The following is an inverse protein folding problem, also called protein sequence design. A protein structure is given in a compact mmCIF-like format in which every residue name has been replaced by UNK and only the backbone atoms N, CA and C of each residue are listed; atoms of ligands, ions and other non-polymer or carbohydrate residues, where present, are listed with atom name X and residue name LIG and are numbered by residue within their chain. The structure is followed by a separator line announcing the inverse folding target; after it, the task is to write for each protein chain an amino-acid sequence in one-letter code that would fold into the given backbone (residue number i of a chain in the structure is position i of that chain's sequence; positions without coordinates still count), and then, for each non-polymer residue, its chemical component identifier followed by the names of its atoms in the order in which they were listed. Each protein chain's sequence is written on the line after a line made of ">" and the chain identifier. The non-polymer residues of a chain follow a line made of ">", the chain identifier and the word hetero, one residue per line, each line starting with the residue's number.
data_IF_391146098619
#
_entry.id   IF_391146098619
#
_cell.length_a   1.000
_cell.length_b   1.000
_cell.length_c   1.000
_cell.angle_alpha   90.00
_cell.angle_beta   90.00
_cell.angle_gamma   90.00
#
_symmetry.space_group_name_H-M   'P 1'
#
loop_
_entity.id
_entity.type
_entity.pdbx_description
1 polymer ?
#
# COMPACT_ATOMS: atom_id res chain seq x y z
N UNK A 1 31.67 -10.04 -83.36
CA UNK A 1 31.58 -8.20 -83.08
C UNK A 1 30.10 -7.91 -83.10
N UNK A 2 29.80 -7.10 -82.17
CA UNK A 2 28.98 -5.55 -81.59
C UNK A 2 28.35 -6.36 -80.23
N UNK A 3 28.94 -6.32 -79.69
CA UNK A 3 28.19 -5.94 -77.84
C UNK A 3 28.36 -4.54 -77.22
N UNK A 4 28.94 -3.61 -77.61
CA UNK A 4 29.04 -2.39 -77.63
C UNK A 4 28.04 -1.08 -77.69
N UNK A 5 26.63 -1.66 -78.33
CA UNK A 5 25.73 -0.45 -78.63
C UNK A 5 24.34 -0.40 -77.36
N UNK A 6 24.35 -1.33 -76.78
CA UNK A 6 23.10 -1.47 -75.84
C UNK A 6 23.30 -0.73 -74.41
N UNK A 7 24.53 -0.32 -74.35
CA UNK A 7 24.87 0.70 -72.68
C UNK A 7 24.12 2.24 -72.78
N UNK A 8 24.97 2.81 -74.16
CA UNK A 8 24.50 4.06 -73.83
C UNK A 8 22.69 4.44 -73.76
N UNK A 9 21.90 3.65 -74.69
CA UNK A 9 20.45 4.15 -74.88
C UNK A 9 19.87 3.92 -73.30
N UNK A 10 20.31 2.92 -72.43
CA UNK A 10 19.59 2.39 -71.14
C UNK A 10 20.21 4.26 -70.28
N UNK A 11 21.55 4.49 -70.45
CA UNK A 11 22.12 5.47 -69.37
C UNK A 11 21.00 7.22 -70.28
N UNK A 12 20.92 7.36 -71.52
CA UNK A 12 20.20 7.85 -71.86
C UNK A 12 18.50 8.10 -71.63
N UNK A 13 18.48 7.16 -71.35
CA UNK A 13 17.01 6.89 -70.79
C UNK A 13 16.83 7.42 -69.76
N UNK A 14 17.39 6.50 -68.42
CA UNK A 14 17.15 7.23 -67.52
C UNK A 14 17.66 8.67 -67.12
N UNK A 15 18.88 9.29 -67.29
CA UNK A 15 19.44 10.58 -67.40
C UNK A 15 17.83 11.51 -67.73
N UNK A 16 16.88 11.14 -68.66
CA UNK A 16 15.56 11.90 -69.57
C UNK A 16 14.86 11.71 -68.74
N UNK A 17 14.47 10.38 -68.02
CA UNK A 17 13.71 9.99 -66.72
C UNK A 17 13.40 10.72 -65.60
N UNK A 18 14.91 11.08 -64.77
CA UNK A 18 15.11 12.00 -63.83
C UNK A 18 15.06 13.14 -63.89
N UNK A 19 15.53 13.75 -64.81
CA UNK A 19 15.24 15.33 -65.72
C UNK A 19 13.69 15.76 -65.40
N UNK A 20 12.76 14.71 -66.36
CA UNK A 20 11.04 14.73 -65.96
C UNK A 20 10.95 14.34 -64.82
N UNK A 21 11.21 14.19 -63.94
CA UNK A 21 10.64 13.80 -62.51
C UNK A 21 11.00 14.69 -61.72
N UNK A 22 12.46 15.26 -62.00
CA UNK A 22 12.94 16.90 -60.73
C UNK A 22 12.18 17.76 -61.55
N UNK A 23 11.80 18.11 -63.14
CA UNK A 23 11.13 19.23 -63.40
C UNK A 23 9.81 19.28 -62.99
N UNK A 24 8.75 17.83 -63.28
CA UNK A 24 7.67 17.65 -62.78
C UNK A 24 7.78 17.53 -60.99
N UNK A 25 8.31 17.48 -60.47
CA UNK A 25 8.64 17.56 -58.85
C UNK A 25 8.52 19.43 -58.34
N UNK A 26 9.67 20.19 -59.34
CA UNK A 26 9.66 21.98 -59.47
C UNK A 26 8.46 22.70 -59.46
N UNK A 27 7.56 21.90 -60.73
CA UNK A 27 6.31 22.08 -61.12
C UNK A 27 5.18 22.40 -59.84
N UNK A 28 5.00 20.94 -58.96
CA UNK A 28 4.23 20.22 -58.02
C UNK A 28 4.54 21.52 -56.77
N UNK A 29 5.78 21.68 -56.53
CA UNK A 29 5.81 22.53 -55.72
C UNK A 29 6.02 24.10 -55.72
N UNK A 30 5.64 24.68 -57.40
CA UNK A 30 5.61 25.54 -57.58
C UNK A 30 4.02 25.97 -58.20
N UNK A 31 2.99 24.80 -58.09
CA UNK A 31 1.71 25.43 -58.11
C UNK A 31 1.01 24.70 -57.13
N UNK A 32 1.74 24.96 -55.77
CA UNK A 32 1.11 24.77 -54.47
C UNK A 32 0.30 23.41 -53.96
N UNK A 33 0.63 22.32 -55.33
CA UNK A 33 0.32 21.01 -54.90
C UNK A 33 1.00 20.44 -53.78
N UNK A 34 2.31 20.42 -53.48
CA UNK A 34 3.29 19.40 -52.41
C UNK A 34 3.85 21.23 -52.14
N UNK A 35 2.37 21.29 -50.72
CA UNK A 35 3.05 22.45 -49.64
C UNK A 35 4.86 21.77 -48.92
N UNK A 36 6.03 22.72 -49.41
CA UNK A 36 6.71 22.56 -48.91
C UNK A 36 6.76 22.86 -47.40
N UNK A 37 6.09 22.75 -46.37
CA UNK A 37 5.56 23.40 -45.39
C UNK A 37 6.70 24.30 -44.83
N UNK A 38 6.57 25.48 -44.60
CA UNK A 38 7.13 26.39 -43.58
C UNK A 38 7.07 25.71 -42.56
N UNK A 39 8.48 25.08 -42.09
CA UNK A 39 8.64 25.06 -40.49
C UNK A 39 7.97 26.05 -39.80
N UNK A 40 7.00 25.25 -39.41
CA UNK A 40 5.77 25.89 -37.96
C UNK A 40 7.34 25.93 -36.80
N UNK A 41 8.14 27.25 -36.88
CA UNK A 41 8.42 27.51 -35.62
C UNK A 41 7.30 27.19 -34.49
N UNK A 42 7.19 26.40 -34.12
CA UNK A 42 6.25 26.37 -32.61
C UNK A 42 7.09 27.63 -31.96
N UNK A 43 6.58 28.29 -31.80
CA UNK A 43 6.85 29.77 -31.30
C UNK A 43 6.47 28.91 -29.44
N UNK A 44 7.34 28.84 -29.36
CA UNK A 44 7.12 28.07 -27.46
C UNK A 44 6.63 29.54 -27.07
N UNK A 45 5.15 29.18 -26.71
CA UNK A 45 4.26 30.33 -26.03
C UNK A 45 5.27 30.55 -24.78
N UNK A 46 5.33 32.06 -24.45
CA UNK A 46 5.49 31.84 -23.30
C UNK A 46 5.48 31.12 -21.59
N UNK A 47 6.66 30.84 -21.63
CA UNK A 47 6.51 29.84 -20.62
C UNK A 47 5.75 29.95 -19.71
N UNK A 48 4.54 28.77 -19.39
CA UNK A 48 3.34 28.67 -18.77
C UNK A 48 4.29 29.32 -17.11
N UNK A 49 3.81 30.53 -16.59
CA UNK A 49 4.45 30.84 -15.38
C UNK A 49 4.29 29.86 -14.40
N UNK A 50 4.51 29.52 -13.82
CA UNK A 50 4.70 28.76 -12.80
C UNK A 50 3.54 29.08 -11.87
N UNK A 51 2.06 28.42 -11.81
CA UNK A 51 0.91 29.03 -10.90
C UNK A 51 1.59 29.06 -9.53
N UNK A 52 2.16 30.43 -9.02
CA UNK A 52 2.40 30.55 -7.43
C UNK A 52 1.42 29.95 -6.87
N UNK A 53 1.67 28.93 -5.94
CA UNK A 53 0.36 28.80 -5.38
C UNK A 53 0.69 29.49 -4.06
N UNK A 54 -0.51 30.20 -4.03
CA UNK A 54 0.05 31.14 -3.08
C UNK A 54 0.10 31.11 -1.54
N UNK A 55 1.16 32.27 -1.18
CA UNK A 55 1.74 32.02 0.12
C UNK A 55 3.42 31.90 -0.18
N UNK A 56 4.08 33.09 -0.58
CA UNK A 56 5.05 32.92 -0.40
C UNK A 56 6.11 32.55 0.77
N UNK A 57 6.35 31.60 0.62
CA UNK A 57 7.22 30.12 1.22
C UNK A 57 8.01 29.82 -0.55
N UNK A 58 9.23 29.92 -0.86
CA UNK A 58 9.61 29.25 -1.99
C UNK A 58 9.06 27.66 -1.60
N UNK A 59 8.43 26.79 -2.03
CA UNK A 59 8.44 25.21 -1.84
C UNK A 59 9.70 24.63 -1.66
N UNK A 60 10.48 23.97 -0.90
CA UNK A 60 11.41 23.33 -0.72
C UNK A 60 11.19 22.30 -1.75
N UNK A 61 12.73 22.35 -2.22
CA UNK A 61 13.04 21.01 -3.77
C UNK A 61 13.29 19.84 -2.76
N UNK A 62 12.57 18.63 -3.41
CA UNK A 62 13.23 17.24 -3.08
C UNK A 62 14.38 16.97 -2.47
N UNK A 63 15.19 17.92 -3.00
CA UNK A 63 17.13 17.37 -3.01
C UNK A 63 16.92 18.22 -1.66
N UNK A 64 16.38 19.20 -1.03
CA UNK A 64 16.43 20.03 -0.46
C UNK A 64 15.84 19.48 1.21
N UNK A 65 14.42 18.71 0.59
CA UNK A 65 13.64 17.98 1.91
C UNK A 65 14.90 16.46 2.12
N UNK A 66 15.13 15.95 1.53
CA UNK A 66 16.06 14.69 1.56
C UNK A 66 17.22 15.02 1.91
N UNK A 67 18.10 16.08 2.43
CA UNK A 67 19.52 16.43 2.71
C UNK A 67 19.06 16.66 3.82
N UNK A 68 18.15 17.59 4.61
CA UNK A 68 17.19 17.31 5.79
C UNK A 68 16.86 16.79 6.57
N UNK A 69 16.37 15.25 6.02
CA UNK A 69 15.60 14.12 6.65
C UNK A 69 16.33 12.72 6.64
N UNK A 70 17.07 12.80 5.33
CA UNK A 70 17.72 11.58 4.99
C UNK A 70 18.66 10.60 6.27
N UNK A 71 19.38 11.46 6.97
CA UNK A 71 20.02 11.64 8.35
C UNK A 71 19.17 10.65 9.43
N UNK A 72 17.99 10.86 9.52
CA UNK A 72 16.65 10.46 10.50
C UNK A 72 15.92 9.15 9.81
N UNK A 73 16.55 9.11 8.65
CA UNK A 73 16.29 7.29 8.32
C UNK A 73 16.75 6.51 8.55
N UNK A 74 17.02 5.46 8.84
CA UNK A 74 17.10 4.27 9.48
C UNK A 74 17.25 3.25 8.01
N UNK A 75 18.36 2.46 8.32
CA UNK A 75 17.74 0.95 7.85
C UNK A 75 17.86 -0.08 8.82
N UNK A 76 17.06 -1.04 8.44
CA UNK A 76 16.58 -1.94 10.05
C UNK A 76 16.96 -3.59 9.21
N UNK A 77 17.27 -4.16 10.21
CA UNK A 77 17.98 -5.63 10.16
C UNK A 77 17.69 -6.06 11.13
N UNK A 78 16.31 -7.69 10.72
CA UNK A 78 16.33 -8.23 11.89
C UNK A 78 16.09 -9.50 11.94
N UNK A 79 17.30 -10.67 12.02
CA UNK A 79 17.55 -11.55 12.55
C UNK A 79 16.90 -12.38 13.18
N UNK A 80 16.63 -14.09 13.30
CA UNK A 80 16.38 -14.76 14.19
C UNK A 80 14.81 -15.23 13.81
N UNK A 81 14.78 -16.41 14.28
CA UNK A 81 13.19 -17.04 14.19
C UNK A 81 12.88 -17.40 12.54
N UNK A 82 11.63 -18.54 12.56
CA UNK A 82 11.34 -19.07 11.34
C UNK A 82 10.54 -17.35 10.69
N UNK A 83 11.16 -16.80 10.20
CA UNK A 83 10.41 -15.23 9.20
C UNK A 83 9.90 -16.08 8.19
N UNK A 84 8.67 -16.07 8.02
CA UNK A 84 7.54 -16.49 6.80
C UNK A 84 8.27 -15.36 5.62
N UNK A 85 8.91 -14.63 5.90
CA UNK A 85 9.61 -13.45 4.90
C UNK A 85 10.23 -14.44 3.22
N UNK A 86 9.45 -14.83 2.28
CA UNK A 86 9.51 -15.05 1.20
C UNK A 86 11.26 -14.36 0.56
N UNK A 87 11.98 -15.22 0.37
CA UNK A 87 13.57 -14.73 0.47
C UNK A 87 13.23 -14.04 -1.11
N UNK A 88 14.46 -13.02 -0.72
CA UNK A 88 14.42 -11.89 -2.34
C UNK A 88 15.25 -12.67 -3.51
N UNK A 89 14.44 -12.94 -4.72
CA UNK A 89 14.77 -13.79 -5.46
C UNK A 89 16.44 -13.28 -6.23
N UNK A 90 17.29 -13.88 -6.32
CA UNK A 90 18.64 -13.80 -6.94
C UNK A 90 19.67 -13.48 -5.81
N UNK A 91 18.98 -13.35 -4.12
CA UNK A 91 20.03 -13.55 -3.42
C UNK A 91 20.80 -14.81 -2.63
N UNK A 92 21.63 -15.41 -1.97
CA UNK A 92 21.71 -16.28 -1.85
C UNK A 92 21.05 -16.63 -0.53
N UNK A 93 20.70 -17.72 -0.48
CA UNK A 93 19.08 -18.32 0.19
C UNK A 93 19.84 -18.31 1.95
N UNK A 94 19.45 -17.85 3.09
CA UNK A 94 20.55 -18.26 4.51
C UNK A 94 20.48 -19.08 4.45
N UNK A 95 21.11 -19.84 5.18
CA UNK A 95 21.07 -21.07 5.71
C UNK A 95 19.41 -21.77 6.67
N UNK A 96 18.74 -22.66 6.37
CA UNK A 96 17.90 -23.34 7.11
C UNK A 96 17.65 -22.62 8.56
N UNK A 97 16.77 -21.93 9.03
CA UNK A 97 17.15 -21.24 10.45
C UNK A 97 17.52 -20.26 10.63
N UNK A 98 18.15 -19.09 9.97
CA UNK A 98 18.32 -18.14 9.94
C UNK A 98 17.53 -16.91 9.49
N UNK A 99 15.75 -16.55 9.14
CA UNK A 99 15.43 -16.13 8.92
C UNK A 99 16.00 -14.33 9.27
N UNK A 100 16.22 -13.65 7.46
CA UNK A 100 16.70 -12.31 7.61
C UNK A 100 15.39 -11.40 7.06
N UNK A 101 15.04 -10.25 7.84
CA UNK A 101 14.26 -9.25 7.57
C UNK A 101 14.78 -8.49 7.43
N UNK A 102 15.10 -7.04 6.54
CA UNK A 102 15.00 -5.76 6.12
C UNK A 102 14.03 -4.72 6.03
N UNK A 103 14.03 -3.69 6.12
CA UNK A 103 13.07 -2.16 5.67
C UNK A 103 13.70 -1.26 6.29
N UNK A 104 13.15 -0.25 6.90
CA UNK A 104 13.89 1.02 6.79
C UNK A 104 12.60 1.45 8.38
N UNK A 105 12.81 2.33 8.78
CA UNK A 105 12.64 3.28 9.80
C UNK A 105 13.15 4.53 9.99
N UNK A 106 12.75 5.56 10.92
CA UNK A 106 12.94 6.53 11.17
C UNK A 106 12.76 7.43 12.55
N UNK A 107 13.57 8.18 13.60
CA UNK A 107 14.24 8.58 14.22
C UNK A 107 12.55 9.27 14.58
N UNK A 108 12.08 9.41 15.60
CA UNK A 108 11.06 9.69 16.69
C UNK A 108 11.04 10.77 17.51
N UNK A 109 12.45 10.52 18.14
CA UNK A 109 12.93 11.60 18.79
C UNK A 109 14.39 11.74 19.57
N UNK A 110 14.84 12.30 20.23
CA UNK A 110 16.06 12.68 21.00
C UNK A 110 16.40 11.50 21.79
N UNK A 111 14.94 10.98 22.56
CA UNK A 111 15.05 9.86 23.71
C UNK A 111 15.59 8.78 22.88
N UNK A 112 16.05 8.53 21.50
CA UNK A 112 16.16 7.18 21.08
C UNK A 112 14.93 6.22 20.08
N UNK A 113 13.60 6.48 20.57
CA UNK A 113 12.39 5.84 19.57
C UNK A 113 12.93 6.08 18.49
N UNK A 114 12.57 5.21 17.75
CA UNK A 114 12.71 4.81 16.26
C UNK A 114 10.36 4.13 15.65
N UNK A 115 10.67 4.54 14.72
CA UNK A 115 9.65 4.24 13.84
C UNK A 115 9.96 3.01 12.69
N UNK A 116 8.76 2.22 13.02
CA UNK A 116 9.12 0.71 11.73
C UNK A 116 7.57 0.31 11.36
N UNK A 117 7.74 -0.94 10.54
CA UNK A 117 6.20 -1.51 10.64
C UNK A 117 6.37 -2.68 11.69
N UNK A 118 5.44 -3.13 11.56
CA UNK A 118 5.77 -4.42 12.87
C UNK A 118 6.28 -5.77 11.68
N UNK A 119 5.75 -5.72 10.69
CA UNK A 119 5.97 -6.94 9.70
C UNK A 119 7.52 -7.23 9.65
N UNK A 120 8.26 -5.61 9.65
CA UNK A 120 10.12 -5.57 9.42
C UNK A 120 10.38 -6.46 11.09
N UNK A 121 10.06 -6.41 11.78
CA UNK A 121 10.56 -6.87 13.06
C UNK A 121 10.03 -7.99 13.98
N UNK A 122 8.37 -8.33 12.92
CA UNK A 122 7.88 -9.79 13.52
C UNK A 122 8.76 -11.14 13.94
N UNK A 123 9.14 -11.67 14.64
CA UNK A 123 9.63 -12.86 15.51
C UNK A 123 11.09 -12.65 14.94
N UNK A 124 11.73 -11.77 14.92
CA UNK A 124 12.92 -11.59 15.16
C UNK A 124 13.97 -11.88 16.72
N UNK A 125 14.97 -12.13 16.67
CA UNK A 125 15.64 -12.59 18.35
C UNK A 125 16.39 -11.42 18.29
N UNK A 126 16.98 -11.15 17.04
CA UNK A 126 17.90 -9.43 17.10
C UNK A 126 17.44 -8.24 16.32
N UNK A 127 17.24 -7.29 16.50
CA UNK A 127 17.19 -6.05 15.65
C UNK A 127 18.44 -4.83 16.06
N UNK A 128 18.58 -4.67 14.64
CA UNK A 128 20.10 -3.97 14.49
C UNK A 128 19.54 -2.66 13.48
N UNK A 129 19.69 -1.39 13.99
CA UNK A 129 19.90 -0.58 13.00
C UNK A 129 20.92 0.38 12.67
N UNK A 130 20.89 1.07 11.81
CA UNK A 130 22.18 1.98 10.96
C UNK A 130 21.46 3.21 10.32
N UNK A 131 21.95 4.47 10.92
CA UNK A 131 21.63 5.50 10.13
C UNK A 131 23.31 6.22 9.48
N UNK A 132 22.66 6.52 7.97
CA UNK A 132 23.38 6.21 6.80
C UNK A 132 24.84 5.67 7.45
N UNK A 133 26.00 6.87 7.65
CA UNK A 133 27.47 5.91 7.64
C UNK A 133 27.82 5.77 9.32
N UNK A 134 27.01 5.80 9.87
CA UNK A 134 27.32 5.45 11.42
C UNK A 134 27.01 3.72 11.30
N UNK A 135 27.44 3.40 12.41
CA UNK A 135 27.85 1.97 12.80
C UNK A 135 26.37 1.18 13.05
N UNK A 136 26.39 -0.27 12.62
CA UNK A 136 24.91 -0.89 12.82
C UNK A 136 25.14 -1.35 14.27
N UNK A 137 23.93 -0.54 14.79
CA UNK A 137 23.69 -1.55 16.66
C UNK A 137 22.62 -1.64 16.68
N UNK A 138 22.58 -2.70 18.28
CA UNK A 138 21.92 -3.35 18.34
C UNK A 138 20.47 -2.71 18.97
N UNK A 139 19.23 -2.74 18.72
CA UNK A 139 18.23 -1.99 19.78
C UNK A 139 16.99 -3.09 20.26
N UNK A 140 16.21 -2.64 21.00
CA UNK A 140 15.21 -3.39 21.79
C UNK A 140 13.85 -2.71 20.66
N UNK A 141 13.24 -3.91 20.26
CA UNK A 141 11.47 -3.79 20.23
C UNK A 141 10.87 -3.32 21.76
N UNK A 142 10.56 -2.04 21.51
CA UNK A 142 9.40 -1.49 22.65
C UNK A 142 8.39 -1.98 22.62
N UNK A 143 7.68 -2.42 21.12
CA UNK A 143 6.61 -2.51 20.79
C UNK A 143 6.11 -3.34 19.67
N UNK A 144 5.26 -3.54 19.90
CA UNK A 144 4.77 -3.77 18.11
C UNK A 144 2.90 -4.41 18.25
N UNK A 145 2.39 -3.35 16.87
CA UNK A 145 1.22 -3.82 16.88
C UNK A 145 0.50 -4.26 15.32
N UNK A 146 0.94 -5.74 15.00
CA UNK A 146 0.26 -6.06 13.84
C UNK A 146 -1.00 -5.79 13.23
N UNK A 147 -1.73 -5.12 14.02
CA UNK A 147 -3.46 -4.76 13.74
C UNK A 147 -3.18 -3.22 13.04
N UNK A 148 -2.07 -2.20 13.25
CA UNK A 148 -1.51 -1.01 12.37
C UNK A 148 -0.35 -1.22 11.76
N UNK A 149 0.42 -2.39 11.54
CA UNK A 149 1.61 -2.77 11.54
C UNK A 149 2.46 -1.86 11.52
N UNK A 150 2.77 -1.46 12.89
CA UNK A 150 3.43 -0.61 13.80
C UNK A 150 4.18 -0.72 14.89
N UNK A 151 5.57 -0.64 14.32
CA UNK A 151 6.68 -1.07 15.67
C UNK A 151 7.39 -0.01 16.12
N UNK A 152 7.61 -0.01 17.51
CA UNK A 152 8.48 0.98 18.36
C UNK A 152 9.85 0.38 18.72
N UNK A 153 10.48 1.03 18.31
CA UNK A 153 11.80 0.32 18.84
C UNK A 153 13.04 1.62 19.64
N UNK A 154 13.29 0.74 20.44
CA UNK A 154 14.38 1.80 21.46
C UNK A 154 15.96 1.85 21.08
N UNK A 155 16.75 2.47 20.62
CA UNK A 155 18.22 2.75 21.19
C UNK A 155 18.68 3.43 21.78
N UNK A 156 19.71 3.19 21.78
CA UNK A 156 20.73 3.92 23.27
C UNK A 156 21.40 4.60 22.18
N UNK A 157 20.64 6.27 22.55
CA UNK A 157 21.19 7.43 22.13
C UNK A 157 22.32 7.99 22.54
N UNK A 158 23.05 7.50 23.35
CA UNK A 158 24.65 7.52 23.05
C UNK A 158 25.04 6.85 22.14
N UNK A 159 25.00 6.01 21.62
CA UNK A 159 25.27 5.07 20.47
C UNK A 159 25.54 5.55 19.36
N UNK A 160 24.54 6.74 18.66
CA UNK A 160 24.03 6.90 17.85
C UNK A 160 23.58 8.18 17.47
N UNK A 161 23.88 8.88 16.71
CA UNK A 161 23.75 10.11 15.95
C UNK A 161 22.11 10.34 15.97
N UNK A 162 21.23 10.44 16.64
CA UNK A 162 20.10 10.54 15.67
C UNK A 162 19.17 12.05 15.34
N UNK A 163 18.61 11.99 14.08
CA UNK A 163 17.99 13.15 13.76
C UNK A 163 16.71 12.95 13.44
N UNK A 164 15.67 13.10 14.61
CA UNK A 164 14.17 13.05 14.35
C UNK A 164 13.64 14.34 13.35
N UNK A 165 12.53 13.41 12.29
CA UNK A 165 12.42 13.72 11.52
C UNK A 165 10.47 14.17 11.87
N UNK A 166 10.33 15.46 11.62
CA UNK A 166 9.08 16.23 12.53
C UNK A 166 8.06 15.15 11.80
N UNK A 167 6.95 15.35 13.22
CA UNK A 167 5.40 14.63 12.23
C UNK A 167 4.57 15.50 11.70
N UNK A 168 3.80 15.44 10.88
CA UNK A 168 2.79 15.97 10.02
C UNK A 168 1.22 15.43 10.69
N UNK A 169 0.94 16.15 10.48
CA UNK A 169 -0.56 16.20 10.50
C UNK A 169 -1.40 15.41 8.91
N UNK A 170 -1.99 13.98 9.32
CA UNK A 170 -2.46 12.67 7.70
C UNK A 170 -3.63 13.18 7.86
N UNK A 171 -4.23 13.95 8.54
CA UNK A 171 -6.07 14.64 9.09
C UNK A 171 -5.94 15.99 7.58
N UNK A 172 -4.98 16.90 7.66
CA UNK A 172 -4.84 17.70 6.54
C UNK A 172 -4.52 17.22 5.38
N UNK A 173 -3.71 16.40 4.92
CA UNK A 173 -3.29 15.76 3.54
C UNK A 173 -4.89 15.62 2.93
N UNK A 174 -4.19 16.09 1.28
CA UNK A 174 -5.28 16.65 0.33
C UNK A 174 -4.74 15.27 -0.60
N UNK A 175 -5.51 15.00 -1.58
CA UNK A 175 -5.24 14.24 -3.43
C UNK A 175 -4.48 15.46 -4.30
N UNK A 176 -2.99 15.00 -4.58
CA UNK A 176 -2.77 16.43 -5.11
C UNK A 176 -1.41 16.54 -4.43
N UNK A 177 -1.72 16.87 -3.06
CA UNK A 177 -0.45 16.95 -2.51
C UNK A 177 0.79 16.44 -2.61
N UNK A 178 1.97 16.70 -2.93
CA UNK A 178 3.19 16.16 -2.71
C UNK A 178 3.63 15.18 -1.69
N UNK A 179 4.37 14.18 -2.24
CA UNK A 179 4.35 12.22 -1.40
C UNK A 179 6.16 12.47 -1.72
N UNK A 180 7.10 12.48 -0.92
CA UNK A 180 8.24 11.67 -0.74
C UNK A 180 8.17 10.88 0.10
N UNK A 181 8.74 9.94 -0.62
CA UNK A 181 8.75 8.44 0.56
C UNK A 181 10.63 8.05 0.45
N UNK A 182 11.02 7.96 1.60
CA UNK A 182 12.45 7.82 1.92
C UNK A 182 12.12 6.58 2.51
N UNK A 183 13.50 5.55 1.99
CA UNK A 183 13.99 4.30 2.60
C UNK A 183 15.49 3.87 2.38
N UNK A 184 15.84 3.13 3.11
CA UNK A 184 17.15 2.33 2.57
C UNK A 184 17.29 0.82 2.41
N UNK A 185 16.83 0.20 1.54
CA UNK A 185 16.65 -1.21 1.00
C UNK A 185 17.70 -2.15 1.08
N UNK A 186 19.14 -1.34 1.01
CA UNK A 186 19.55 -2.47 1.18
C UNK A 186 21.12 -1.50 2.28
N UNK A 187 21.30 -1.03 3.51
CA UNK A 187 21.79 -0.41 3.79
C UNK A 187 22.97 0.47 3.63
N UNK A 188 23.05 0.43 2.15
CA UNK A 188 24.27 1.20 1.30
C UNK A 188 23.55 2.82 0.87
N UNK A 189 22.54 3.44 0.38
CA UNK A 189 22.06 4.61 0.21
C UNK A 189 20.86 4.14 0.59
N UNK A 190 20.55 6.06 0.69
CA UNK A 190 19.28 5.91 0.55
C UNK A 190 18.57 6.18 -0.78
N UNK A 191 17.17 5.63 -0.71
CA UNK A 191 16.40 5.41 -1.61
C UNK A 191 15.51 6.86 -1.63
N UNK A 192 15.15 7.79 -2.75
CA UNK A 192 14.25 8.77 -2.52
C UNK A 192 13.65 8.30 -3.60
N UNK A 193 12.02 8.19 -3.31
CA UNK A 193 11.30 8.34 -4.43
C UNK A 193 10.07 9.73 -4.08
N UNK A 194 9.53 10.54 -5.62
CA UNK A 194 8.65 10.98 -5.48
C UNK A 194 7.43 10.94 -6.37
N UNK A 195 6.12 11.38 -5.55
CA UNK A 195 4.93 11.55 -6.52
C UNK A 195 3.81 12.70 -5.68
N UNK A 196 2.72 12.17 -5.60
CA UNK A 196 1.68 12.86 -5.43
C UNK A 196 0.90 11.93 -4.17
N UNK A 197 0.60 12.39 -3.56
CA UNK A 197 -0.90 11.17 -3.10
C UNK A 197 -2.26 11.54 -3.94
N UNK A 198 -2.50 10.27 -4.03
CA UNK A 198 -2.96 9.33 -5.42
C UNK A 198 -4.39 9.32 -4.78
N UNK A 199 -4.71 9.19 -3.37
CA UNK A 199 -5.72 8.61 -3.09
C UNK A 199 -6.19 8.81 -1.22
N UNK A 200 -7.05 9.12 -0.83
CA UNK A 200 -7.16 8.69 0.92
C UNK A 200 -8.43 7.67 1.27
N UNK A 201 -8.42 7.85 2.31
CA UNK A 201 -9.92 6.91 2.90
C UNK A 201 -9.29 5.29 2.72
N UNK A 202 -8.17 4.78 2.13
CA UNK A 202 -8.08 3.22 1.59
C UNK A 202 -8.07 2.60 2.72
N UNK A 203 -8.59 1.00 2.45
CA UNK A 203 -8.39 0.18 3.69
C UNK A 203 -7.61 -1.33 3.00
N UNK A 204 -6.33 -1.63 3.75
CA UNK A 204 -5.24 -2.09 3.55
C UNK A 204 -4.92 -3.52 4.49
N UNK A 205 -5.01 -4.54 3.70
CA UNK A 205 -5.31 -5.35 4.71
C UNK A 205 -3.47 -5.51 5.70
N UNK A 206 -3.83 -5.93 6.99
CA UNK A 206 -2.71 -5.71 7.84
C UNK A 206 -1.80 -7.08 7.88
N UNK A 207 -0.69 -7.25 8.30
CA UNK A 207 -0.30 -8.60 8.73
C UNK A 207 -0.96 -10.32 9.14
N UNK A 208 -2.14 -9.57 10.57
CA UNK A 208 -2.42 -10.31 10.58
C UNK A 208 -3.88 -10.34 10.74
N UNK A 209 -4.43 -10.42 9.24
CA UNK A 209 -5.59 -10.04 8.65
C UNK A 209 -6.47 -9.30 8.82
N UNK A 210 -6.31 -8.38 9.56
CA UNK A 210 -7.21 -7.28 10.06
C UNK A 210 -6.79 -6.04 8.96
N UNK A 211 -7.79 -5.44 8.59
CA UNK A 211 -7.66 -3.91 8.21
C UNK A 211 -7.07 -2.68 8.59
N UNK A 212 -6.01 -2.04 7.94
CA UNK A 212 -5.84 -0.56 8.81
C UNK A 212 -6.20 0.20 7.49
N UNK A 213 -7.47 1.32 8.28
CA UNK A 213 -8.36 2.20 7.69
C UNK A 213 -7.41 3.24 7.28
N UNK A 214 -8.27 4.58 6.54
CA UNK A 214 -7.64 5.57 6.07
C UNK A 214 -6.25 5.51 5.55
N UNK A 215 -5.41 4.27 4.57
CA UNK A 215 -4.02 4.25 4.37
C UNK A 215 -4.43 5.27 3.13
N UNK A 216 -2.93 6.16 3.22
CA UNK A 216 -2.81 7.43 2.07
C UNK A 216 -2.44 6.39 0.81
N UNK A 217 -2.41 6.41 -0.59
CA UNK A 217 -2.13 6.04 -1.34
C UNK A 217 -1.40 7.12 -2.30
N UNK A 218 -0.37 6.63 -2.56
CA UNK A 218 0.55 7.68 -3.44
C UNK A 218 0.96 6.75 -4.72
N UNK A 219 1.56 7.70 -5.88
CA UNK A 219 2.15 7.02 -6.92
C UNK A 219 3.70 6.94 -6.98
N UNK A 220 3.93 7.74 -5.60
CA UNK A 220 5.68 7.44 -5.22
C UNK A 220 6.06 5.89 -5.11
N UNK A 221 7.15 5.70 -5.89
CA UNK A 221 7.11 4.33 -5.89
C UNK A 221 7.41 3.46 -4.41
N UNK A 222 6.24 2.31 -3.70
CA UNK A 222 7.39 1.83 -2.66
C UNK A 222 7.55 0.47 -3.31
N UNK A 223 8.38 0.14 -2.89
CA UNK A 223 8.95 -1.28 -3.31
C UNK A 223 9.81 -1.61 -1.72
N UNK A 224 10.07 -3.43 -1.71
CA UNK A 224 10.68 -3.79 -0.69
C UNK A 224 12.22 -3.05 -0.49
N UNK A 225 12.08 -2.23 1.13
CA UNK A 225 12.85 -2.09 1.93
C UNK A 225 12.85 -0.47 1.85
N UNK A 226 11.90 -0.12 1.60
CA UNK A 226 11.08 1.82 1.75
C UNK A 226 10.04 1.46 3.04
N UNK A 227 9.83 0.39 3.18
CA UNK A 227 8.93 -0.45 4.24
C UNK A 227 9.10 0.12 5.50
N UNK A 228 8.03 0.73 6.62
CA UNK A 228 8.58 1.48 7.78
C UNK A 228 9.58 2.73 7.96
N UNK A 229 9.73 2.99 6.45
CA UNK A 229 10.44 4.35 6.02
C UNK A 229 9.40 5.64 5.88
N UNK A 230 9.64 7.27 6.25
CA UNK A 230 8.78 7.70 6.33
C UNK A 230 8.35 8.38 4.74
N UNK A 231 6.79 8.51 4.50
CA UNK A 231 6.48 9.41 3.44
C UNK A 231 6.25 10.52 4.34
N UNK A 232 6.87 11.62 3.54
CA UNK A 232 6.61 13.01 3.48
C UNK A 232 6.70 14.01 2.84
N UNK A 233 5.55 14.85 3.27
CA UNK A 233 5.18 15.84 2.64
C UNK A 233 5.99 16.76 1.97
N UNK A 234 5.60 18.20 1.32
CA UNK A 234 6.30 19.16 0.72
C UNK A 234 7.03 20.17 1.72
N UNK A 235 7.01 20.15 3.07
CA UNK A 235 7.50 20.49 4.10
C UNK A 235 8.57 19.78 4.60
N UNK A 236 8.65 18.31 4.29
CA UNK A 236 9.80 17.06 4.96
C UNK A 236 8.96 16.94 6.37
N UNK A 237 7.79 16.85 6.45
CA UNK A 237 7.02 16.55 7.90
C UNK A 237 6.76 14.91 7.65
N UNK A 238 6.67 14.05 8.06
CA UNK A 238 6.22 12.62 8.35
C UNK A 238 4.33 12.59 8.12
N UNK A 239 3.68 12.35 6.88
CA UNK A 239 2.45 12.19 6.69
C UNK A 239 1.67 11.00 6.98
N UNK A 240 2.90 9.47 6.75
CA UNK A 240 3.01 8.29 6.81
C UNK A 240 3.65 7.40 6.78
N UNK A 241 3.68 6.36 7.23
CA UNK A 241 4.96 5.27 7.28
C UNK A 241 4.47 4.62 6.31
N UNK A 242 5.45 4.18 5.10
CA UNK A 242 5.55 3.72 4.33
C UNK A 242 5.08 2.29 4.08
N UNK A 243 4.27 1.42 4.01
CA UNK A 243 3.91 -0.22 4.21
C UNK A 243 3.99 -0.39 2.84
N UNK A 244 4.65 -2.28 2.26
CA UNK A 244 4.64 -2.59 1.15
C UNK A 244 2.83 -3.34 1.37
N UNK A 245 2.76 -3.40 0.51
CA UNK A 245 1.00 -4.60 0.71
C UNK A 245 1.42 -5.43 -0.71
N UNK A 246 1.63 -6.48 -0.36
CA UNK A 246 1.38 -7.59 -1.84
C UNK A 246 0.32 -7.38 -2.29
N UNK A 247 0.06 -6.22 -3.26
CA UNK A 247 -1.19 -6.21 -4.31
C UNK A 247 -0.98 -7.73 -5.06
N UNK A 248 -2.49 -8.30 -4.79
CA UNK A 248 -2.41 -9.84 -5.50
C UNK A 248 -2.44 -9.73 -7.04
N UNK A 249 -1.80 -10.28 -7.21
CA UNK A 249 -1.79 -10.82 -8.94
C UNK A 249 0.16 -11.02 -9.19
N UNK A 250 0.96 -11.26 -8.48
CA UNK A 250 2.40 -11.88 -9.07
C UNK A 250 3.17 -10.70 -9.14
N UNK A 251 2.57 -9.70 -9.28
CA UNK A 251 3.92 -8.78 -9.99
C UNK A 251 5.30 -8.18 -8.45
N UNK A 252 5.81 -8.19 -8.63
CA UNK A 252 7.21 -7.90 -7.98
C UNK A 252 7.58 -6.85 -7.90
N UNK A 253 6.94 -5.78 -7.61
CA UNK A 253 7.72 -4.63 -8.14
C UNK A 253 6.15 -3.42 -7.61
N UNK A 254 6.70 -2.28 -7.50
CA UNK A 254 5.30 -0.83 -7.70
C UNK A 254 4.74 -0.84 -9.09
N UNK A 255 3.78 -0.87 -8.96
CA UNK A 255 3.15 -0.81 -10.30
C UNK A 255 2.45 0.82 -10.29
N UNK A 256 3.07 1.65 -9.64
CA UNK A 256 2.56 3.04 -9.45
C UNK A 256 1.49 3.05 -8.39
N UNK A 257 0.98 2.07 -7.60
CA UNK A 257 0.11 2.24 -6.55
C UNK A 257 1.13 1.59 -5.15
N UNK A 258 1.24 2.32 -4.67
CA UNK A 258 1.56 2.71 -3.19
C UNK A 258 1.00 2.58 -1.75
N UNK A 259 1.15 2.88 -0.51
CA UNK A 259 -0.02 3.06 0.54
C UNK A 259 1.10 3.33 1.83
N UNK A 260 0.60 4.42 2.45
CA UNK A 260 1.38 4.63 3.44
C UNK A 260 0.33 4.67 5.11
N UNK A 261 0.76 3.89 5.70
CA UNK A 261 -0.13 3.98 7.14
C UNK A 261 -0.20 5.59 7.71
N UNK A 262 -1.00 6.11 8.13
CA UNK A 262 -1.35 7.49 8.05
C UNK A 262 -0.70 7.68 9.52
N UNK A 263 0.48 8.99 9.76
CA UNK A 263 1.06 9.26 11.20
C UNK A 263 0.17 9.43 11.96
N UNK A 264 -1.33 9.84 12.32
CA UNK A 264 -2.08 10.36 13.18
C UNK A 264 -2.73 8.85 13.48
N UNK A 265 -2.28 7.90 13.01
CA UNK A 265 -2.51 6.26 13.71
C UNK A 265 -1.17 5.95 14.48
N UNK A 266 -0.05 6.16 14.02
CA UNK A 266 1.24 6.06 14.55
C UNK A 266 0.87 7.19 16.35
N UNK A 267 0.57 8.36 15.69
CA UNK A 267 0.76 9.02 16.73
C UNK A 267 -0.20 8.80 18.37
N UNK A 268 -1.50 8.06 17.97
CA UNK A 268 -2.49 7.05 18.98
C UNK A 268 -1.82 6.10 19.10
N UNK A 269 -0.86 5.43 18.95
CA UNK A 269 -0.40 3.91 19.21
C UNK A 269 0.68 4.29 19.84
N UNK A 270 1.96 5.02 19.50
CA UNK A 270 3.01 5.41 20.35
C UNK A 270 2.87 4.98 21.89
N UNK A 271 2.00 5.85 22.18
CA UNK A 271 2.13 6.25 23.99
C UNK A 271 1.58 4.46 24.48
N UNK A 272 0.39 3.57 24.32
CA UNK A 272 0.72 2.72 24.16
C UNK A 272 2.08 1.70 23.85
N UNK A 273 2.69 1.45 22.68
CA UNK A 273 3.65 0.86 22.60
C UNK A 273 4.83 1.20 23.71
N UNK A 274 4.73 2.62 24.19
CA UNK A 274 6.22 3.08 24.94
C UNK A 274 5.87 2.89 25.98
N UNK A 275 4.59 2.40 26.62
CA UNK A 275 4.13 1.75 28.05
C UNK A 275 3.82 0.34 28.65
N UNK A 276 3.14 0.13 27.26
CA UNK A 276 2.57 -1.46 27.27
C UNK A 276 3.20 -2.39 26.62
N UNK A 277 3.93 -1.90 25.55
CA UNK A 277 4.87 -2.80 24.77
C UNK A 277 3.62 -3.06 23.63
N UNK A 278 2.28 -2.99 23.62
CA UNK A 278 1.28 -4.00 23.13
C UNK A 278 -0.14 -2.59 22.81
N UNK A 279 -0.77 -2.92 21.72
CA UNK A 279 -2.07 -1.88 21.33
C UNK A 279 -3.00 -2.66 21.58
N UNK A 280 -4.07 -1.87 22.30
CA UNK A 280 -5.38 -2.49 23.09
C UNK A 280 -6.36 -2.60 22.02
N UNK A 281 -6.93 -2.89 20.98
CA UNK A 281 -7.84 -2.70 19.96
C UNK A 281 -9.20 -2.92 20.29
N UNK A 282 -10.22 -2.15 20.22
CA UNK A 282 -11.90 -2.62 20.50
C UNK A 282 -12.15 -3.41 19.25
N UNK A 283 -13.24 -4.31 20.16
CA UNK A 283 -13.41 -5.21 18.68
C UNK A 283 -15.10 -5.68 18.86
N UNK A 284 -15.55 -5.84 17.42
CA UNK A 284 -17.21 -6.26 17.97
C UNK A 284 -17.02 -7.37 17.59
N UNK A 285 -16.03 -8.11 16.68
CA UNK A 285 -16.35 -9.40 16.31
C UNK A 285 -17.31 -9.56 14.81
N UNK A 286 -17.88 -8.80 13.87
CA UNK A 286 -18.87 -9.33 12.78
C UNK A 286 -17.34 -8.96 11.30
N UNK A 287 -16.98 -9.56 10.48
CA UNK A 287 -17.69 -9.41 8.81
C UNK A 287 -18.53 -8.90 7.99
N UNK A 288 -18.11 -7.51 7.51
CA UNK A 288 -19.26 -7.39 6.85
C UNK A 288 -19.15 -6.89 5.50
N UNK A 289 -20.41 -6.78 4.18
CA UNK A 289 -19.37 -6.73 2.89
C UNK A 289 -20.65 -5.04 2.80
N UNK A 290 -20.72 -4.36 1.85
CA UNK A 290 -20.79 -3.19 1.65
C UNK A 290 -22.30 -3.51 0.86
N UNK A 291 -23.31 -2.69 1.24
CA UNK A 291 -24.61 -2.49 -0.03
C UNK A 291 -24.14 -1.47 -1.06
N UNK A 292 -24.32 -2.42 -2.24
CA UNK A 292 -23.80 -2.22 -3.67
C UNK A 292 -24.79 -2.32 -4.57
N UNK A 293 -24.52 -2.02 -6.01
CA UNK A 293 -25.54 -2.10 -7.00
C UNK A 293 -25.49 -3.55 -7.30
N UNK A 294 -24.86 -4.56 -6.71
CA UNK A 294 -24.52 -6.13 -6.78
C UNK A 294 -25.81 -6.67 -6.06
N UNK A 295 -26.05 -5.45 -5.06
CA UNK A 295 -27.37 -6.36 -4.30
C UNK A 295 -28.69 -5.81 -4.80
N UNK A 296 -28.77 -5.15 -6.66
CA UNK A 296 -29.72 -5.17 -6.84
C UNK A 296 -30.47 -6.46 -7.04
N UNK A 297 -32.12 -6.22 -6.37
CA UNK A 297 -32.83 -7.19 -6.66
C UNK A 297 -33.04 -7.94 -5.01
N UNK A 298 -32.06 -7.58 -4.33
CA UNK A 298 -32.07 -8.20 -2.89
C UNK A 298 -33.12 -6.52 -2.12
N UNK A 299 -34.51 -6.89 -1.77
CA UNK A 299 -35.01 -5.82 -0.59
C UNK A 299 -34.25 -5.71 0.61
N UNK A 300 -33.65 -4.64 0.19
CA UNK A 300 -32.43 -4.13 1.67
C UNK A 300 -33.40 -2.59 2.37
N UNK A 301 -33.75 -2.62 3.36
CA UNK A 301 -34.22 -1.32 4.03
C UNK A 301 -33.34 -0.52 4.33
N UNK A 302 -32.28 -0.39 3.80
CA UNK A 302 -31.61 1.18 3.36
C UNK A 302 -30.36 0.80 1.90
N UNK A 303 -30.26 1.85 1.55
CA UNK A 303 -29.23 2.05 0.35
C UNK A 303 -27.87 1.75 0.64
N UNK A 304 -27.46 2.28 1.86
CA UNK A 304 -25.84 2.18 2.85
C UNK A 304 -26.21 1.39 4.15
N UNK A 305 -24.88 1.22 4.39
CA UNK A 305 -24.55 0.53 5.20
C UNK A 305 -23.71 -0.93 5.52
N UNK A 306 -23.52 -1.41 6.49
CA UNK A 306 -22.09 -2.61 6.57
C UNK A 306 -23.29 -3.87 6.88
N UNK A 307 -23.46 -4.61 5.67
CA UNK A 307 -24.49 -6.19 5.88
C UNK A 307 -23.54 -7.49 6.53
N UNK A 308 -24.12 -7.72 7.76
CA UNK A 308 -23.36 -8.81 8.55
C UNK A 308 -23.38 -10.06 7.50
N UNK A 309 -22.14 -10.23 6.75
CA UNK A 309 -21.50 -11.19 6.36
C UNK A 309 -21.54 -12.82 7.24
N UNK A 310 -21.12 -12.33 8.60
CA UNK A 310 -20.13 -13.04 9.40
C UNK A 310 -20.36 -12.73 11.01
N UNK A 311 -20.00 -13.48 12.03
CA UNK A 311 -20.45 -12.77 13.47
C UNK A 311 -19.35 -14.03 14.20
N UNK A 312 -18.41 -13.61 14.27
CA UNK A 312 -17.23 -14.52 15.03
C UNK A 312 -17.92 -15.16 16.51
N UNK A 313 -17.50 -16.42 16.17
CA UNK A 313 -18.30 -17.12 17.95
C UNK A 313 -17.68 -16.34 19.12
N UNK A 314 -18.42 -16.42 20.32
CA UNK A 314 -18.41 -15.77 21.64
C UNK A 314 -18.11 -14.49 21.43
N UNK A 315 -17.96 -13.50 20.17
CA UNK A 315 -17.24 -11.97 20.18
C UNK A 315 -18.51 -11.52 20.80
N UNK A 316 -18.74 -9.80 20.87
CA UNK A 316 -19.16 -9.05 21.53
C UNK A 316 -20.56 -9.20 20.53
N UNK A 317 -20.34 -9.13 19.01
CA UNK A 317 -21.44 -9.35 18.21
C UNK A 317 -22.53 -10.25 18.22
N UNK A 318 -22.06 -11.31 18.72
CA UNK A 318 -22.79 -13.11 18.89
C UNK A 318 -23.30 -12.50 20.48
N UNK A 319 -22.82 -12.87 21.41
CA UNK A 319 -23.63 -11.89 22.65
C UNK A 319 -24.41 -11.13 23.01
N UNK A 320 -24.44 -9.90 21.33
CA UNK A 320 -25.32 -9.10 21.53
C UNK A 320 -26.35 -9.64 20.36
N UNK A 321 -26.12 -10.61 19.94
CA UNK A 321 -27.53 -11.60 18.95
C UNK A 321 -27.53 -10.57 17.94
N UNK A 322 -26.67 -10.01 17.54
CA UNK A 322 -26.57 -9.52 15.77
C UNK A 322 -26.14 -10.90 14.79
N UNK A 323 -26.49 -11.32 13.69
CA UNK A 323 -26.81 -12.50 12.77
C UNK A 323 -25.91 -12.35 11.28
N UNK A 324 -25.39 -12.77 10.73
CA UNK A 324 -25.23 -13.11 9.54
C UNK A 324 -26.14 -13.89 8.99
N UNK A 325 -26.49 -13.15 7.63
CA UNK A 325 -26.93 -13.95 6.50
C UNK A 325 -26.76 -15.38 6.29
N UNK A 326 -27.79 -16.25 6.02
CA UNK A 326 -28.32 -17.40 5.47
C UNK A 326 -27.94 -18.12 4.38
N UNK A 327 -28.20 -17.39 3.28
CA UNK A 327 -28.28 -17.38 1.76
C UNK A 327 -27.25 -16.97 0.98
N UNK A 328 -26.50 -17.50 0.22
CA UNK A 328 -25.13 -16.98 -0.48
C UNK A 328 -25.70 -16.69 -1.75
N UNK A 329 -25.09 -15.76 -2.87
CA UNK A 329 -25.75 -15.32 -3.91
C UNK A 329 -24.52 -15.94 -4.87
N UNK A 330 -24.63 -16.14 -5.86
CA UNK A 330 -24.03 -16.26 -6.98
C UNK A 330 -22.69 -15.80 -6.87
N UNK A 331 -22.21 -14.64 -6.51
CA UNK A 331 -21.20 -13.81 -6.49
C UNK A 331 -20.97 -13.56 -4.88
N UNK A 332 -21.01 -14.94 -4.72
CA UNK A 332 -20.44 -15.12 -2.88
C UNK A 332 -21.26 -14.53 -1.81
N UNK A 333 -22.05 -12.99 -2.36
CA UNK A 333 -22.66 -12.28 -0.97
C UNK A 333 -23.65 -13.15 -0.09
N UNK A 334 -23.30 -12.82 0.75
CA UNK A 334 -24.11 -13.53 2.47
C UNK A 334 -25.27 -12.52 2.44
N UNK A 335 -26.75 -12.94 2.68
CA UNK A 335 -27.77 -12.02 2.66
C UNK A 335 -28.67 -12.29 3.13
N UNK A 336 -29.41 -11.62 3.74
CA UNK A 336 -30.51 -11.99 5.27
C UNK A 336 -29.69 -11.53 6.42
N UNK A 337 -28.54 -11.52 7.09
CA UNK A 337 -28.25 -10.69 7.65
C UNK A 337 -28.45 -9.22 7.95
N UNK A 338 -27.91 -9.30 9.50
CA UNK A 338 -28.33 -7.92 10.14
C UNK A 338 -28.09 -6.45 8.88
N UNK A 339 -28.54 -5.44 8.72
CA UNK A 339 -27.48 -4.32 8.35
C UNK A 339 -27.34 -3.52 9.04
N UNK A 340 -26.24 -3.20 9.67
CA UNK A 340 -25.64 -2.04 10.67
C UNK A 340 -25.70 -0.83 9.66
N UNK A 341 -26.21 0.28 10.29
CA UNK A 341 -26.39 1.60 9.99
C UNK A 341 -26.12 2.66 10.41
N UNK A 342 -25.81 2.53 11.93
CA UNK A 342 -25.06 3.12 12.71
C UNK A 342 -24.15 2.28 13.89
N UNK A 343 -23.44 3.17 15.13
CA UNK A 343 -22.37 3.03 15.61
C UNK A 343 -22.48 4.26 16.25
N UNK A 344 -22.81 3.93 17.85
CA UNK A 344 -23.11 4.89 18.72
C UNK A 344 -23.26 6.80 18.24
N UNK A 345 -24.18 6.26 17.21
CA UNK A 345 -24.57 7.59 16.79
C UNK A 345 -24.10 7.96 15.30
N UNK A 346 -23.13 7.52 14.87
CA UNK A 346 -22.23 8.18 14.01
C UNK A 346 -23.12 6.92 12.47
N UNK A 347 -23.22 7.64 11.71
CA UNK A 347 -23.81 6.64 10.32
C UNK A 347 -22.47 5.41 9.92
N UNK A 348 -23.52 4.36 9.16
CA UNK A 348 -22.61 4.02 8.52
C UNK A 348 -22.67 3.80 7.29
N UNK A 349 -22.03 4.15 6.28
CA UNK A 349 -22.26 3.82 4.83
C UNK A 349 -21.85 2.74 3.98
N UNK A 350 -20.65 2.55 5.22
CA UNK A 350 -19.72 1.46 4.36
C UNK A 350 -18.83 0.25 4.93
N UNK A 351 -18.72 -0.71 5.41
CA UNK A 351 -18.13 -1.56 6.11
C UNK A 351 -16.55 -0.87 6.97
N UNK A 352 -15.69 -0.31 6.21
CA UNK A 352 -14.92 0.36 6.93
C UNK A 352 -15.57 1.44 7.78
N UNK A 353 -16.29 2.21 7.83
CA UNK A 353 -17.09 2.62 9.10
C UNK A 353 -17.29 2.15 10.44
N UNK A 354 -17.35 1.22 10.64
CA UNK A 354 -18.03 0.04 11.65
C UNK A 354 -16.60 0.31 11.86
N UNK A 355 -15.19 -0.47 11.58
CA UNK A 355 -14.06 0.04 12.05
C UNK A 355 -13.60 1.68 12.65
N UNK A 356 -14.43 1.92 11.75
CA UNK A 356 -13.88 4.08 12.24
C UNK A 356 -14.72 4.24 13.57
N UNK A 357 -16.08 3.91 13.45
CA UNK A 357 -16.31 4.32 14.84
C UNK A 357 -16.16 3.63 16.08
N UNK A 358 -15.41 2.83 16.19
CA UNK A 358 -14.80 2.13 17.04
C UNK A 358 -13.58 2.14 17.30
N UNK A 359 -12.74 3.05 16.45
CA UNK A 359 -11.56 3.09 17.02
C UNK A 359 -10.91 4.14 17.62
N UNK A 360 -11.14 5.03 18.19
CA UNK A 360 -11.03 5.34 19.92
C UNK A 360 -11.50 4.99 20.48
N UNK A 361 -12.12 3.60 20.87
CA UNK A 361 -12.80 3.07 21.87
C UNK A 361 -11.82 2.54 22.42
N UNK A 362 -12.51 1.35 23.61
CA UNK A 362 -11.26 0.82 24.68
C UNK A 362 -11.97 -0.97 24.84
N UNK A 363 -11.38 -1.78 24.75
CA UNK A 363 -12.17 -2.95 25.33
C UNK A 363 -12.74 -2.77 26.57
N UNK A 364 -13.79 -3.27 26.79
CA UNK A 364 -15.13 -2.64 27.24
C UNK A 364 -15.82 -1.58 27.57
N UNK A 365 -15.41 -0.83 26.47
CA UNK A 365 -16.33 0.31 26.50
C UNK A 365 -18.17 -0.43 25.87
N UNK A 366 -18.87 -0.21 26.08
CA UNK A 366 -20.27 -0.02 26.04
C UNK A 366 -20.60 0.86 24.55
N UNK A 367 -21.32 0.39 23.34
CA UNK A 367 -21.33 1.02 22.32
C UNK A 367 -22.81 0.59 21.98
N UNK A 368 -23.60 1.40 21.54
CA UNK A 368 -24.96 1.21 20.40
C UNK A 368 -25.11 0.78 18.75
N UNK A 369 -25.70 -0.09 18.23
CA UNK A 369 -25.38 -0.46 17.05
C UNK A 369 -26.76 -0.83 16.75
N UNK A 370 -27.38 0.51 15.95
CA UNK A 370 -28.65 0.51 15.09
C UNK A 370 -28.46 -0.28 13.95
N UNK A 371 -29.21 -1.28 13.72
CA UNK A 371 -29.02 -2.36 12.45
C UNK A 371 -30.75 -2.84 11.98
N UNK A 372 -30.64 -3.15 11.04
CA UNK A 372 -32.00 -3.95 9.81
C UNK A 372 -31.61 -5.15 10.39
N UNK A 373 -32.90 -5.65 10.82
CA UNK A 373 -33.06 -6.89 10.65
C UNK A 373 -34.25 -7.41 9.93
N UNK A 374 -34.03 -8.08 8.95
CA UNK A 374 -34.93 -7.66 7.56
C UNK A 374 -35.91 -5.84 7.68
N UNK A 375 -37.11 -5.83 7.20
CA UNK A 375 -37.43 -4.22 7.55
C UNK A 375 -37.66 -3.75 8.77
N UNK A 376 -36.85 -4.82 10.07
CA UNK A 376 -37.50 -3.59 11.43
C UNK A 376 -36.03 -2.90 12.14
N UNK A 377 -36.11 -1.84 11.96
CA UNK A 377 -34.71 -1.08 13.08
C UNK A 377 -34.91 -1.30 14.05
N UNK A 378 -33.58 -2.05 14.82
CA UNK A 378 -33.33 -2.18 16.46
C UNK A 378 -32.26 -1.42 16.76
N UNK A 379 -32.45 -1.60 17.55
CA UNK A 379 -30.92 -1.17 18.90
C UNK A 379 -30.78 -1.96 19.18
N UNK A 380 -28.83 -2.35 19.76
CA UNK A 380 -28.37 -3.26 20.54
C UNK A 380 -27.36 -2.29 21.17
N UNK A 381 -27.03 -2.23 22.71
CA UNK A 381 -26.07 -2.10 23.53
C UNK A 381 -25.21 -3.53 23.67
N UNK A 382 -23.51 -3.18 23.18
CA UNK A 382 -22.57 -4.07 23.17
C UNK A 382 -21.36 -3.99 24.05
N UNK A 383 -20.97 -4.59 24.58
CA UNK A 383 -19.56 -4.02 25.19
C UNK A 383 -18.55 -5.02 24.77
N UNK A 384 -17.57 -3.89 24.49
CA UNK A 384 -16.21 -4.18 23.41
C UNK A 384 -15.32 -5.37 23.52
N UNK A 385 -15.45 -5.73 22.98
CA UNK A 385 -14.20 -7.25 23.32
C UNK A 385 -12.57 -6.28 22.76
N UNK A 386 -11.50 -7.42 23.34
CA UNK A 386 -10.16 -6.93 23.07
C UNK A 386 -9.92 -7.62 21.77
N UNK A 387 -9.62 -7.11 20.61
CA UNK A 387 -9.54 -7.52 19.43
C UNK A 387 -8.74 -9.46 19.27
N UNK A 388 -8.97 -9.89 18.74
CA UNK A 388 -7.77 -11.38 18.76
C UNK A 388 -6.97 -11.57 18.35
N UNK A 389 -5.38 -11.73 17.97
CA UNK A 389 -4.30 -11.21 17.44
C UNK A 389 -4.06 -11.77 16.16
N UNK A 390 -5.19 -12.59 15.14
CA UNK A 390 -5.49 -12.74 14.14
C UNK A 390 -6.95 -12.63 13.58
N UNK A 391 -7.29 -12.64 12.80
CA UNK A 391 -8.39 -13.19 12.29
C UNK A 391 -8.99 -14.59 12.42
N UNK A 392 -9.86 -15.31 12.85
CA UNK A 392 -10.12 -16.30 13.47
C UNK A 392 -10.75 -16.74 12.09
N UNK A 393 -9.67 -17.41 11.43
CA UNK A 393 -10.22 -18.63 10.82
C UNK A 393 -11.62 -19.49 11.12
N UNK A 394 -12.11 -18.84 9.68
CA UNK A 394 -13.37 -19.67 9.60
C UNK A 394 -13.06 -20.92 9.31
N UNK A 395 -13.91 -22.08 10.33
CA UNK A 395 -13.55 -23.95 10.06
C UNK A 395 -13.52 -23.92 8.40
N UNK A 396 -12.92 -24.04 7.85
CA UNK A 396 -13.24 -24.41 6.53
C UNK A 396 -13.85 -25.26 6.18
N UNK A 397 -15.03 -25.79 5.49
CA UNK A 397 -15.69 -26.37 5.07
C UNK A 397 -14.79 -27.16 4.38
N UNK A 398 -14.19 -28.28 4.70
CA UNK A 398 -13.54 -29.23 3.91
C UNK A 398 -13.17 -28.88 1.95
N UNK A 399 -12.27 -28.53 1.99
CA UNK A 399 -11.53 -28.46 0.81
C UNK A 399 -10.49 -28.85 1.27
N UNK A 400 -10.44 -30.59 1.59
CA UNK A 400 -9.12 -31.25 1.25
C UNK A 400 -8.16 -30.75 0.20
N UNK A 401 -6.93 -30.54 0.18
CA UNK A 401 -6.28 -29.87 -0.71
C UNK A 401 -6.16 -31.15 -1.46
N UNK A 402 -6.40 -31.67 -3.24
CA UNK A 402 -6.09 -32.06 -3.78
C UNK A 402 -4.89 -32.74 -4.29
N UNK A 403 -4.82 -34.23 -3.11
CA UNK A 403 -3.55 -34.71 -3.18
C UNK A 403 -3.48 -34.97 -4.62
N UNK A 404 -2.43 -34.28 -5.52
CA UNK A 404 -2.03 -34.92 -6.68
C UNK A 404 -1.90 -36.29 -6.62
N UNK A 405 -2.65 -37.03 -7.63
CA UNK A 405 -2.76 -38.72 -7.64
C UNK A 405 -1.33 -38.90 -7.89
N UNK A 406 -0.60 -39.69 -6.82
CA UNK A 406 0.79 -40.09 -6.96
C UNK A 406 0.18 -41.37 -8.32
N UNK A 407 0.88 -41.53 -9.66
CA UNK A 407 1.16 -42.44 -10.29
C UNK A 407 1.68 -43.41 -9.93
N UNK A 408 0.54 -44.39 -9.86
CA UNK A 408 0.50 -45.70 -9.58
C UNK A 408 1.51 -46.28 -10.23
N UNK A 409 2.61 -47.30 -9.82
CA UNK A 409 3.28 -47.90 -10.24
C UNK A 409 3.49 -49.08 -11.45
N UNK A 410 3.95 -48.52 -12.93
CA UNK A 410 3.45 -49.66 -14.18
C UNK A 410 3.70 -50.82 -13.25
N UNK A 411 2.49 -51.74 -13.94
CA UNK A 411 2.85 -52.86 -13.38
C UNK A 411 4.22 -53.94 -14.61
N UNK A 412 4.81 -54.46 -14.29
CA UNK A 412 5.95 -54.80 -15.18
C UNK A 412 5.53 -55.60 -15.95
N UNK A 413 6.25 -55.02 -17.66
CA UNK A 413 5.24 -55.80 -19.15
C UNK A 413 5.94 -57.52 -19.08
N UNK A 414 5.09 -58.39 -18.86
CA UNK A 414 5.82 -59.16 -19.45
C UNK A 414 5.63 -59.90 -21.56
N UNK A 415 6.71 -60.06 -21.30
CA UNK A 415 6.95 -60.74 -22.85
C UNK A 415 6.68 -61.96 -23.15
N UNK A 416 5.78 -62.37 -24.04
CA UNK A 416 5.36 -63.71 -24.60
C UNK A 416 6.78 -64.55 -24.84
#
# INVERSE_FOLDING_TARGET
>A
MDRRASSASHLVSGALGGLVAVVLGAILIATGVIDTGDETVVRQGDTARPVAGGNGRDAATVNEIYRRTDAGVAFIQASGGSTGASPIPGLPQPPEGQGRSTGSGFALDDEGFILTNAHVVEGADEVRVRFGDQDSVKVQVRGADPSTDIALLKVDPGKVKLRPIPLGDSSKVRVGDQAIAIGNPFGLEHTVTTGIVSALQRSIDAPNGFSIENAIQTDASINPGNSGGPLLDGDGRVIGINAQIETGGGSRGSVGIGFAIPINLAKRVIPQLKEKGKVEHAYIGVTTAPVTEGTEGIDLPADKGALVQDVAPESPAAKAGLRAGKTQTDEGLVVGGDLIVKVDGIAIDEPPDVARAIADNKPGDRIAIEYYRGKKLRTVVLTLGERPKRVPQQGGRGQEPDQPDEPKPDKPFQLP
#
